data_IF_113217440693
#
_entry.id   IF_113217440693
#
_cell.length_a   1.000
_cell.length_b   1.000
_cell.length_c   1.000
_cell.angle_alpha   90.00
_cell.angle_beta   90.00
_cell.angle_gamma   90.00
#
_symmetry.space_group_name_H-M   'P 1'
#
loop_
_entity.id
_entity.type
_entity.pdbx_description
1 polymer ?
#
# COMPACT_ATOMS: atom_id res chain seq x y z
N UNK A 1 -53.78 -0.73 -49.19
CA UNK A 1 -54.49 -0.69 -48.64
C UNK A 1 -54.97 -0.06 -47.11
N UNK A 2 -53.61 0.20 -46.46
CA UNK A 2 -52.96 -0.44 -44.99
C UNK A 2 -53.79 0.71 -44.33
N UNK A 3 -54.30 0.21 -42.78
CA UNK A 3 -55.17 0.59 -41.90
C UNK A 3 -54.53 1.24 -41.12
N UNK A 4 -54.34 2.06 -40.79
CA UNK A 4 -53.10 2.99 -39.39
C UNK A 4 -54.19 2.71 -38.11
N UNK A 5 -54.17 2.13 -37.11
CA UNK A 5 -54.13 1.74 -35.88
C UNK A 5 -53.69 3.14 -35.06
N UNK A 6 -54.54 3.77 -34.06
CA UNK A 6 -53.83 4.71 -33.56
C UNK A 6 -53.16 4.45 -32.16
N UNK A 7 -52.30 5.23 -31.40
CA UNK A 7 -51.59 4.79 -30.33
C UNK A 7 -52.49 5.72 -29.40
N UNK A 8 -52.22 4.98 -27.95
CA UNK A 8 -53.53 5.98 -26.87
C UNK A 8 -51.94 7.07 -26.57
N UNK A 9 -52.44 8.19 -25.84
CA UNK A 9 -51.89 9.15 -25.30
C UNK A 9 -51.85 8.96 -23.70
N UNK A 10 -50.61 8.83 -23.59
CA UNK A 10 -50.33 9.05 -22.21
C UNK A 10 -50.35 9.90 -21.53
N UNK A 11 -51.38 10.54 -20.09
CA UNK A 11 -51.38 11.42 -19.47
C UNK A 11 -50.08 11.93 -18.63
N UNK A 12 -49.91 13.57 -18.95
CA UNK A 12 -48.92 14.16 -18.12
C UNK A 12 -48.90 14.85 -16.69
N UNK A 13 -48.93 13.92 -15.86
CA UNK A 13 -48.85 14.95 -14.27
C UNK A 13 -47.82 15.16 -13.68
N UNK A 14 -47.39 16.92 -14.02
CA UNK A 14 -46.58 17.38 -13.65
C UNK A 14 -46.73 17.59 -12.18
N UNK A 15 -45.51 17.28 -10.97
CA UNK A 15 -45.58 17.49 -9.58
C UNK A 15 -44.45 18.96 -10.50
N UNK A 16 -45.01 20.39 -9.46
CA UNK A 16 -44.47 20.97 -8.53
C UNK A 16 -43.96 20.69 -7.48
N UNK A 17 -42.47 20.27 -7.64
CA UNK A 17 -41.52 20.41 -6.60
C UNK A 17 -41.53 21.45 -5.50
N UNK A 18 -42.64 20.86 -4.36
CA UNK A 18 -43.06 21.61 -3.08
C UNK A 18 -41.69 21.50 -2.02
N UNK A 19 -40.25 22.17 -2.41
CA UNK A 19 -39.50 22.03 -1.34
C UNK A 19 -39.63 21.90 -0.32
N UNK A 20 -39.44 20.68 0.23
CA UNK A 20 -39.36 19.71 1.63
C UNK A 20 -38.01 19.78 1.81
N UNK A 21 -37.72 20.33 3.14
CA UNK A 21 -36.62 19.91 3.52
C UNK A 21 -36.31 18.20 3.96
N UNK A 22 -34.90 18.29 2.76
CA UNK A 22 -33.96 16.98 3.69
C UNK A 22 -32.78 18.03 3.90
N UNK A 23 -32.71 18.18 5.31
CA UNK A 23 -31.61 18.07 6.06
C UNK A 23 -30.90 17.02 5.66
N UNK A 24 -29.81 17.02 4.80
CA UNK A 24 -28.91 15.93 4.64
C UNK A 24 -27.87 16.26 5.45
N UNK A 25 -27.72 15.81 6.71
CA UNK A 25 -26.27 15.62 7.57
C UNK A 25 -25.18 15.08 6.43
N UNK A 26 -24.41 16.20 6.40
CA UNK A 26 -23.10 16.50 5.71
C UNK A 26 -22.31 16.16 6.94
N UNK A 27 -22.22 14.87 6.81
CA UNK A 27 -20.93 14.02 8.00
C UNK A 27 -19.96 14.14 7.12
N UNK A 28 -19.35 14.96 6.77
CA UNK A 28 -18.14 15.40 6.37
C UNK A 28 -17.28 14.03 7.01
N UNK A 29 -17.32 13.00 6.54
CA UNK A 29 -15.45 12.71 6.88
C UNK A 29 -14.48 13.75 6.63
N UNK A 30 -14.24 13.83 7.75
CA UNK A 30 -12.94 14.60 7.86
C UNK A 30 -11.64 13.96 6.76
N UNK A 31 -11.32 14.39 5.87
CA UNK A 31 -10.38 14.38 5.14
C UNK A 31 -9.62 15.93 5.32
N UNK A 32 -8.99 15.41 6.57
CA UNK A 32 -7.79 16.34 6.96
C UNK A 32 -6.43 16.52 6.61
N UNK A 33 -6.35 16.86 5.27
CA UNK A 33 -5.23 17.24 4.76
C UNK A 33 -4.51 17.25 6.25
N UNK A 34 -3.22 16.99 6.05
CA UNK A 34 -1.61 18.02 6.85
C UNK A 34 -1.19 19.07 6.26
N UNK A 35 -1.85 19.88 6.94
CA UNK A 35 -1.80 21.65 6.32
C UNK A 35 -0.42 21.49 6.91
N UNK A 36 0.07 21.21 7.98
CA UNK A 36 1.89 20.96 8.49
C UNK A 36 2.49 20.52 7.90
N UNK A 37 3.80 20.87 7.35
CA UNK A 37 4.92 19.93 6.50
C UNK A 37 6.01 19.23 8.03
N UNK A 38 6.04 17.95 7.57
CA UNK A 38 6.65 17.21 8.84
C UNK A 38 7.66 17.45 8.67
N UNK A 39 8.40 17.51 10.13
CA UNK A 39 10.27 18.27 10.44
C UNK A 39 11.21 16.70 9.96
N UNK A 40 10.57 15.88 9.01
CA UNK A 40 11.69 15.43 8.94
C UNK A 40 10.47 13.24 8.82
N UNK A 41 11.77 12.34 8.08
CA UNK A 41 10.83 10.93 8.07
C UNK A 41 11.36 10.56 10.01
N UNK A 42 9.84 10.05 9.85
CA UNK A 42 9.19 8.94 11.13
C UNK A 42 10.66 8.03 11.53
N UNK A 43 11.50 8.17 12.80
CA UNK A 43 12.26 7.43 13.00
C UNK A 43 12.06 5.59 12.93
N UNK A 44 11.03 5.63 13.16
CA UNK A 44 10.23 4.31 14.06
C UNK A 44 10.15 3.72 12.28
N UNK A 45 9.79 4.73 12.01
CA UNK A 45 9.38 4.43 10.05
C UNK A 45 10.34 3.67 9.74
N UNK A 46 11.66 4.50 9.34
CA UNK A 46 12.89 3.74 8.72
C UNK A 46 13.41 2.66 9.52
N UNK A 47 13.27 2.47 11.45
CA UNK A 47 13.99 1.09 11.85
C UNK A 47 13.05 0.24 11.96
N UNK A 48 11.76 0.54 11.43
CA UNK A 48 10.66 -0.92 11.04
C UNK A 48 11.12 -1.62 9.53
N UNK A 49 11.47 -0.30 8.26
CA UNK A 49 12.03 -0.94 7.01
C UNK A 49 13.79 -2.00 7.47
N UNK A 50 14.38 -1.44 8.06
CA UNK A 50 16.05 -2.26 8.54
C UNK A 50 15.58 -3.46 9.25
N UNK A 51 14.50 -3.15 10.13
CA UNK A 51 14.38 -4.64 10.70
C UNK A 51 13.57 -5.69 10.35
N UNK A 52 12.67 -5.27 9.39
CA UNK A 52 12.04 -6.27 8.14
C UNK A 52 13.09 -6.72 7.23
N UNK A 53 14.65 -6.10 7.05
CA UNK A 53 15.14 -6.31 5.62
C UNK A 53 16.72 -7.08 6.97
N UNK A 54 16.80 -6.99 8.04
CA UNK A 54 18.15 -7.88 8.63
C UNK A 54 16.60 -8.88 8.99
N UNK A 55 15.66 -9.40 9.15
CA UNK A 55 14.58 -10.06 9.59
C UNK A 55 14.82 -11.32 8.56
N UNK A 56 14.36 -10.61 7.35
CA UNK A 56 14.53 -11.19 5.77
C UNK A 56 15.73 -12.22 5.46
N UNK A 57 16.92 -11.32 5.59
CA UNK A 57 18.53 -11.65 5.75
C UNK A 57 18.77 -12.62 6.72
N UNK A 58 18.07 -12.67 8.07
CA UNK A 58 18.59 -13.56 8.99
C UNK A 58 17.40 -15.23 8.80
N UNK A 59 16.29 -14.88 7.77
CA UNK A 59 15.58 -16.16 7.64
C UNK A 59 15.69 -17.06 6.44
N UNK A 60 16.38 -16.30 5.54
CA UNK A 60 16.38 -16.47 4.48
C UNK A 60 18.24 -17.31 4.31
N UNK A 61 19.18 -16.09 5.05
CA UNK A 61 20.57 -16.18 4.45
C UNK A 61 20.97 -17.36 5.65
N UNK A 62 20.66 -16.64 7.00
CA UNK A 62 21.29 -17.76 8.37
C UNK A 62 20.22 -18.38 8.58
N UNK A 63 19.44 -18.58 8.41
CA UNK A 63 18.70 -20.21 8.94
C UNK A 63 18.94 -21.10 8.75
N UNK A 64 20.03 -21.47 7.74
CA UNK A 64 20.68 -22.35 7.21
C UNK A 64 21.89 -22.82 8.23
N UNK A 65 21.90 -23.90 8.75
CA UNK A 65 23.20 -23.90 9.68
C UNK A 65 24.64 -23.81 8.94
N UNK A 66 25.70 -22.88 9.36
CA UNK A 66 26.88 -22.96 9.35
C UNK A 66 27.73 -23.98 9.23
N UNK A 67 28.16 -24.68 8.02
CA UNK A 67 28.84 -25.62 7.84
C UNK A 67 28.12 -26.82 6.95
N UNK A 68 26.80 -26.14 6.37
CA UNK A 68 26.07 -27.43 5.47
C UNK A 68 26.53 -27.12 4.26
N UNK A 69 26.31 -27.38 3.00
CA UNK A 69 26.91 -27.05 1.71
C UNK A 69 26.03 -26.07 1.52
N UNK A 70 24.50 -25.88 1.69
CA UNK A 70 23.22 -24.54 1.24
C UNK A 70 24.08 -23.65 1.94
N UNK A 71 24.52 -23.72 3.03
CA UNK A 71 24.88 -22.35 3.76
C UNK A 71 25.59 -21.42 3.10
N UNK A 72 26.65 -21.79 1.60
CA UNK A 72 27.39 -21.35 0.57
C UNK A 72 26.28 -21.66 -0.27
N UNK A 73 25.32 -21.34 -1.12
CA UNK A 73 24.55 -21.60 -1.96
C UNK A 73 23.75 -19.84 -2.51
N UNK A 74 24.51 -19.99 -3.57
CA UNK A 74 24.46 -18.32 -4.17
C UNK A 74 22.94 -17.89 -4.63
N UNK A 75 21.71 -19.31 -4.54
CA UNK A 75 20.73 -18.96 -4.17
C UNK A 75 19.81 -18.37 -3.13
N UNK A 76 20.68 -18.85 -1.72
CA UNK A 76 20.22 -17.79 -0.60
C UNK A 76 20.14 -16.61 -0.55
N UNK A 77 21.18 -15.82 -1.84
CA UNK A 77 21.37 -14.37 -1.81
C UNK A 77 20.38 -13.71 -2.45
N UNK A 78 20.08 -14.81 -3.82
CA UNK A 78 19.66 -14.32 -4.74
C UNK A 78 17.95 -14.60 -3.86
N UNK A 79 17.38 -15.29 -3.73
CA UNK A 79 16.25 -15.19 -2.88
C UNK A 79 15.98 -14.43 -1.52
N UNK A 80 16.77 -13.93 -0.97
CA UNK A 80 16.43 -12.70 -0.24
C UNK A 80 16.94 -11.69 -1.08
N UNK A 81 17.57 -11.53 -2.59
CA UNK A 81 17.24 -10.00 -3.09
C UNK A 81 15.81 -9.78 -3.82
N UNK A 82 15.60 -10.80 -3.87
CA UNK A 82 14.22 -11.02 -4.73
C UNK A 82 12.99 -10.72 -3.75
N UNK A 83 13.35 -11.37 -2.41
CA UNK A 83 12.10 -10.98 -1.30
C UNK A 83 12.56 -9.22 -1.28
N UNK A 84 13.36 -8.83 -1.34
CA UNK A 84 13.73 -7.06 -0.64
C UNK A 84 13.68 -6.48 -2.16
N UNK A 85 13.01 -6.73 -3.52
CA UNK A 85 12.60 -6.69 -4.72
C UNK A 85 11.49 -5.89 -4.72
N UNK A 86 10.79 -7.38 -4.13
CA UNK A 86 9.20 -7.56 -4.20
C UNK A 86 8.67 -7.04 -2.73
N UNK A 87 9.53 -6.63 -1.90
CA UNK A 87 9.07 -5.78 -1.07
C UNK A 87 8.82 -4.50 -1.52
N UNK A 88 9.96 -3.95 -1.88
CA UNK A 88 9.95 -2.88 -2.37
C UNK A 88 9.01 -1.96 -3.66
N UNK A 89 8.50 -3.37 -4.47
CA UNK A 89 7.37 -2.87 -5.86
C UNK A 89 6.59 -2.70 -4.77
N UNK A 90 5.97 -3.92 -3.99
CA UNK A 90 4.35 -3.85 -3.37
C UNK A 90 4.56 -2.41 -2.02
N UNK A 91 5.98 -1.59 -1.76
CA UNK A 91 5.79 -0.32 -1.21
C UNK A 91 5.49 0.77 -1.72
N UNK A 92 5.69 0.40 -3.28
CA UNK A 92 5.52 1.55 -4.06
C UNK A 92 4.57 1.12 -4.58
N UNK A 93 4.22 0.48 -5.01
CA UNK A 93 2.25 -0.09 -4.77
C UNK A 93 1.42 0.58 -4.26
N UNK A 94 2.11 0.78 -3.10
CA UNK A 94 1.14 1.24 -1.66
C UNK A 94 1.11 2.48 -1.62
N UNK A 95 2.08 3.19 -2.03
CA UNK A 95 2.13 4.36 -2.01
C UNK A 95 1.05 5.29 -3.35
N UNK A 96 0.74 4.67 -4.60
CA UNK A 96 -0.31 4.34 -5.04
C UNK A 96 -1.89 4.98 -4.44
N UNK A 97 -2.32 5.95 -4.47
CA UNK A 97 -4.01 5.79 -4.29
C UNK A 97 -4.89 4.88 -4.40
N UNK A 98 -4.57 4.38 -5.64
CA UNK A 98 -5.52 3.47 -6.24
C UNK A 98 -5.36 1.60 -5.78
N UNK A 99 -4.32 1.45 -5.32
CA UNK A 99 -4.14 0.36 -4.75
C UNK A 99 -4.71 -0.37 -3.73
N UNK A 100 -5.07 -1.81 -3.71
CA UNK A 100 -5.99 -2.25 -2.70
C UNK A 100 -4.40 -3.18 -1.79
N UNK A 101 -4.16 -2.38 -0.91
CA UNK A 101 -2.76 -3.16 0.30
C UNK A 101 -3.64 -4.51 0.71
N UNK A 102 -4.89 -5.31 0.85
CA UNK A 102 -5.46 -6.15 1.10
C UNK A 102 -5.30 -7.62 0.81
N UNK A 103 -4.37 -7.43 -0.62
CA UNK A 103 -4.44 -8.87 -2.04
C UNK A 103 -3.15 -9.27 -0.86
N UNK A 104 -3.14 -9.83 0.27
CA UNK A 104 -2.29 -11.01 1.42
C UNK A 104 -1.89 -11.99 0.57
N UNK A 105 -2.00 -12.59 -1.04
CA UNK A 105 -1.38 -13.52 -1.74
C UNK A 105 0.15 -12.60 -2.38
N UNK A 106 0.32 -11.22 -2.46
CA UNK A 106 1.71 -11.15 -2.37
C UNK A 106 2.42 -10.87 -1.38
N UNK A 107 1.83 -11.59 -0.30
CA UNK A 107 2.91 -11.94 0.70
C UNK A 107 3.36 -12.91 1.12
N UNK A 108 2.87 -14.10 -0.01
CA UNK A 108 3.29 -15.83 0.35
C UNK A 108 4.58 -15.72 -0.10
N UNK A 109 5.72 -14.83 -0.54
CA UNK A 109 6.67 -15.16 -1.22
C UNK A 109 7.55 -14.27 0.09
N UNK A 110 7.20 -14.17 1.16
CA UNK A 110 7.67 -14.07 2.96
C UNK A 110 7.68 -15.09 3.86
N UNK A 111 8.09 -15.03 4.27
CA UNK A 111 8.67 -15.63 5.94
C UNK A 111 7.04 -15.59 6.62
N UNK A 112 6.83 -17.02 6.83
CA UNK A 112 5.47 -16.46 7.28
C UNK A 112 5.26 -15.93 8.82
N UNK A 113 6.70 -15.90 9.48
CA UNK A 113 6.43 -14.50 10.73
C UNK A 113 6.80 -13.04 10.55
N UNK A 114 7.01 -12.88 9.09
CA UNK A 114 6.99 -11.49 8.70
C UNK A 114 5.90 -10.74 7.70
N UNK A 115 4.98 -11.49 7.63
CA UNK A 115 3.77 -11.19 6.79
C UNK A 115 3.31 -10.30 7.78
N UNK A 116 2.83 -9.88 8.88
CA UNK A 116 2.18 -9.59 9.58
C UNK A 116 2.54 -8.20 9.62
N UNK A 117 4.28 -8.17 9.85
CA UNK A 117 5.08 -6.75 10.13
C UNK A 117 4.73 -6.20 8.94
N UNK A 118 5.18 -6.72 7.89
CA UNK A 118 5.07 -6.43 6.33
C UNK A 118 3.74 -5.83 5.98
N UNK A 119 2.67 -6.24 6.40
CA UNK A 119 1.84 -5.60 6.01
C UNK A 119 1.36 -4.69 6.58
N UNK A 120 1.29 -5.05 7.96
CA UNK A 120 1.63 -3.15 9.09
C UNK A 120 1.75 -1.85 8.31
N UNK A 121 3.37 -2.58 8.06
CA UNK A 121 4.09 -1.61 6.87
C UNK A 121 3.01 -0.48 5.77
N UNK A 122 2.78 -1.74 4.69
CA UNK A 122 2.08 -1.03 3.59
C UNK A 122 1.23 -0.72 3.75
N UNK A 123 0.91 -1.26 4.63
CA UNK A 123 -1.25 -0.21 5.37
C UNK A 123 -0.51 0.90 5.74
N UNK A 124 0.04 1.12 6.56
CA UNK A 124 0.80 2.71 7.41
C UNK A 124 0.89 3.38 5.79
N UNK A 125 1.95 2.84 5.15
CA UNK A 125 2.46 3.77 3.81
C UNK A 125 1.68 4.12 3.18
N UNK A 126 0.22 3.43 2.57
CA UNK A 126 -1.07 3.31 1.90
C UNK A 126 -1.73 5.18 2.97
N UNK A 127 -2.09 4.71 3.79
CA UNK A 127 -2.71 5.37 4.56
C UNK A 127 -2.17 7.01 4.82
N UNK A 128 -0.76 7.07 4.99
CA UNK A 128 -0.06 7.99 5.03
C UNK A 128 0.45 9.17 4.06
N UNK A 129 0.16 8.01 2.32
CA UNK A 129 0.31 8.61 1.12
C UNK A 129 -0.97 8.99 0.42
N UNK A 130 -2.23 8.23 1.07
CA UNK A 130 -3.20 9.02 0.91
C UNK A 130 -3.58 10.41 1.91
N UNK A 131 -2.96 10.61 2.88
CA UNK A 131 -3.71 11.80 4.24
C UNK A 131 -2.48 12.90 3.72
N UNK A 132 -1.20 12.58 2.90
CA UNK A 132 -0.40 13.60 2.66
C UNK A 132 0.52 14.17 1.48
N UNK A 133 0.51 15.31 1.32
CA UNK A 133 0.73 15.88 -0.12
C UNK A 133 2.59 15.12 -0.26
N UNK A 134 2.68 15.61 -1.21
CA UNK A 134 4.10 15.12 -2.03
C UNK A 134 5.34 15.64 -1.27
N UNK A 135 5.32 16.54 -0.88
CA UNK A 135 6.23 17.54 -0.09
C UNK A 135 6.46 16.60 1.26
N UNK A 136 5.42 16.31 1.86
CA UNK A 136 5.76 14.80 2.83
C UNK A 136 6.16 13.97 2.92
N UNK A 137 5.46 13.24 1.55
CA UNK A 137 5.78 11.93 1.09
C UNK A 137 6.92 11.41 0.79
N UNK A 138 7.57 12.24 -0.38
CA UNK A 138 8.72 11.95 -0.93
C UNK A 138 9.97 11.73 0.06
N UNK A 139 9.92 12.31 1.42
CA UNK A 139 11.28 11.59 1.57
C UNK A 139 11.02 9.86 2.51
N UNK A 140 9.89 9.56 2.68
CA UNK A 140 9.99 8.03 2.84
C UNK A 140 9.52 7.16 1.69
N UNK A 141 9.36 7.69 0.64
CA UNK A 141 9.59 7.06 -0.74
C UNK A 141 11.28 6.56 -0.90
N UNK A 142 11.66 8.09 -0.61
CA UNK A 142 13.61 7.95 -0.89
C UNK A 142 13.64 6.66 0.24
N UNK A 143 13.47 6.75 1.44
CA UNK A 143 13.80 5.82 2.50
C UNK A 143 13.73 4.57 2.39
N UNK A 144 12.66 3.96 1.54
CA UNK A 144 11.97 2.67 1.13
C UNK A 144 12.98 1.81 0.22
N UNK A 145 13.44 3.31 -1.00
CA UNK A 145 14.07 2.73 -1.93
C UNK A 145 15.49 2.59 -1.35
N UNK A 146 16.25 3.48 -0.72
CA UNK A 146 17.47 3.80 -0.05
C UNK A 146 17.46 2.32 0.80
N UNK A 147 16.38 1.61 1.79
CA UNK A 147 16.70 0.32 2.75
C UNK A 147 16.34 -0.65 1.91
N UNK A 148 15.53 -0.83 0.67
CA UNK A 148 15.01 -1.94 0.02
C UNK A 148 15.88 -2.10 -1.07
N UNK A 149 16.41 -1.09 -2.06
CA UNK A 149 16.51 -1.67 -3.30
C UNK A 149 18.14 -0.84 -3.54
N UNK A 150 18.52 0.40 -3.07
CA UNK A 150 20.00 0.63 -3.13
C UNK A 150 21.07 0.12 -2.52
N UNK A 151 20.61 -0.64 -1.48
CA UNK A 151 21.93 -0.78 -0.74
C UNK A 151 21.22 -2.42 -0.32
N UNK A 152 21.04 -3.64 -0.92
CA UNK A 152 20.34 -4.52 -0.88
C UNK A 152 20.60 -5.77 0.65
N UNK A 153 22.72 -5.49 0.24
CA UNK A 153 23.78 -6.15 1.57
C UNK A 153 23.96 -5.17 2.35
N UNK A 154 23.96 -4.02 2.48
CA UNK A 154 24.30 -3.48 3.44
C UNK A 154 23.60 -3.52 5.01
N UNK A 155 23.68 -4.21 5.95
CA UNK A 155 22.75 -4.35 7.55
C UNK A 155 23.37 -3.15 8.26
N UNK A 156 22.69 -2.51 8.39
CA UNK A 156 22.31 -1.57 9.54
C UNK A 156 21.73 -1.71 10.48
#
# INVERSE_FOLDING_TARGET
MSKEVPFPEVPNPNPHWDSQAIESETDSDDDQKNDTPLKGVDPKFRKSLVDIKNALYDSTVYSKKEGTPESHDMKLLQDYIGQLNHLYMISVDAQKIVNNVNDDSQLDVFPAELRSTIKGILVWTSEFFKKNGREDTQPYSRVIEEVLHEDPYVQH
#
